data_IF_543125217720
#
_entry.id   IF_543125217720
#
_cell.length_a   1.000
_cell.length_b   1.000
_cell.length_c   1.000
_cell.angle_alpha   90.00
_cell.angle_beta   90.00
_cell.angle_gamma   90.00
#
_symmetry.space_group_name_H-M   'P 1'
#
loop_
_entity.id
_entity.type
_entity.pdbx_description
1 polymer ?
#
# COMPACT_ATOMS: atom_id res chain seq x y z
N UNK A 1 -2.74 22.85 7.25
CA UNK A 1 -1.38 22.47 8.45
C UNK A 1 -0.73 23.16 8.05
N UNK A 2 0.35 24.07 8.47
CA UNK A 2 1.36 24.50 7.75
C UNK A 2 2.43 23.92 8.45
N UNK A 3 3.43 23.93 7.49
CA UNK A 3 4.94 22.75 7.41
C UNK A 3 6.03 23.99 6.79
N UNK A 4 6.92 24.03 7.22
CA UNK A 4 8.16 24.70 7.53
C UNK A 4 8.58 25.33 8.17
N UNK A 5 9.85 25.64 8.63
CA UNK A 5 10.49 26.50 10.03
C UNK A 5 9.73 27.99 9.95
N UNK A 6 10.06 27.96 11.67
CA UNK A 6 9.21 29.05 12.33
C UNK A 6 7.99 29.63 12.22
N UNK A 7 7.24 28.29 12.08
CA UNK A 7 6.07 28.23 12.22
C UNK A 7 5.39 28.38 13.71
N UNK A 8 5.85 28.61 14.72
CA UNK A 8 5.44 28.71 16.21
C UNK A 8 5.41 30.29 16.46
N UNK A 9 6.78 30.85 16.15
CA UNK A 9 6.78 32.15 16.12
C UNK A 9 5.70 32.98 15.54
N UNK A 10 5.79 32.70 13.93
CA UNK A 10 4.73 33.36 13.20
C UNK A 10 3.26 33.17 13.57
N UNK A 11 2.78 32.19 14.09
CA UNK A 11 1.69 31.82 14.95
C UNK A 11 1.53 32.72 16.05
N UNK A 12 2.77 33.17 16.89
CA UNK A 12 2.60 33.63 18.51
C UNK A 12 2.46 35.11 18.10
N UNK A 13 3.10 35.90 16.75
CA UNK A 13 3.19 37.13 16.35
C UNK A 13 1.67 37.53 15.67
N UNK A 14 0.98 36.15 15.08
CA UNK A 14 -0.19 36.83 14.74
C UNK A 14 -1.46 36.73 15.42
N UNK A 15 -0.97 35.56 16.61
CA UNK A 15 -1.91 35.86 18.50
C UNK A 15 -1.80 36.80 18.78
N UNK A 16 -0.87 37.57 18.99
CA UNK A 16 -0.38 38.80 19.95
C UNK A 16 0.10 38.07 21.17
N UNK A 17 0.93 36.39 21.33
CA UNK A 17 1.18 36.21 22.28
C UNK A 17 2.48 36.23 22.48
N UNK A 18 3.24 36.24 24.12
CA UNK A 18 4.65 36.83 24.65
C UNK A 18 5.22 35.34 24.72
N UNK A 19 4.11 34.53 25.45
CA UNK A 19 5.06 33.20 25.90
C UNK A 19 4.74 32.11 25.29
N UNK A 20 4.99 30.97 25.18
CA UNK A 20 4.15 29.89 24.86
C UNK A 20 4.99 28.85 26.09
N UNK A 21 3.86 28.05 26.57
CA UNK A 21 3.94 27.05 27.42
C UNK A 21 4.12 25.89 26.90
N UNK A 22 4.62 24.44 26.70
CA UNK A 22 5.04 23.63 26.19
C UNK A 22 4.50 22.13 27.29
N UNK A 23 3.66 21.95 27.18
CA UNK A 23 3.20 20.49 28.43
C UNK A 23 3.10 19.14 27.41
N UNK A 24 4.37 18.76 27.12
CA UNK A 24 4.34 17.01 26.10
C UNK A 24 4.41 16.46 27.26
N UNK A 25 3.92 14.89 26.91
CA UNK A 25 3.76 13.92 27.34
C UNK A 25 4.77 13.43 28.40
N UNK A 26 5.80 13.51 28.01
CA UNK A 26 6.87 13.35 28.45
C UNK A 26 7.79 14.44 29.61
N UNK A 27 6.67 15.57 29.67
CA UNK A 27 7.18 16.62 30.69
C UNK A 27 7.39 16.04 32.58
N UNK A 28 8.43 16.21 32.92
CA UNK A 28 8.64 15.28 34.15
C UNK A 28 7.27 15.46 34.95
N UNK A 29 6.54 16.81 35.12
CA UNK A 29 5.85 16.48 35.99
C UNK A 29 4.66 16.01 35.51
N UNK A 30 4.39 15.91 34.38
CA UNK A 30 3.42 15.25 33.73
C UNK A 30 3.44 13.64 33.80
N UNK A 31 4.71 12.90 33.70
CA UNK A 31 5.11 11.79 34.06
C UNK A 31 4.89 11.13 34.84
N UNK A 32 5.04 12.14 35.84
CA UNK A 32 5.75 11.61 37.24
C UNK A 32 3.78 11.53 37.99
N UNK A 33 2.35 12.10 37.39
CA UNK A 33 1.41 11.93 37.60
C UNK A 33 0.88 10.97 37.01
N UNK A 34 1.09 10.57 35.43
CA UNK A 34 0.94 9.50 34.86
C UNK A 34 1.16 8.28 34.97
N UNK A 35 1.89 8.26 35.65
CA UNK A 35 2.58 6.71 35.86
C UNK A 35 2.28 6.65 37.47
N UNK A 36 1.69 7.31 38.18
CA UNK A 36 1.36 6.49 39.73
C UNK A 36 0.14 5.54 39.69
N UNK A 37 -0.79 5.40 38.63
CA UNK A 37 -1.79 4.55 38.17
C UNK A 37 -1.71 4.37 36.45
N UNK A 38 -0.68 3.99 36.11
CA UNK A 38 -0.77 3.54 34.73
C UNK A 38 -1.60 2.16 34.41
N UNK A 39 -2.19 2.38 33.60
CA UNK A 39 -2.86 1.06 32.96
C UNK A 39 -2.46 0.03 32.50
N UNK A 40 -2.91 -1.35 33.23
CA UNK A 40 -2.48 -2.57 32.33
C UNK A 40 -2.71 -2.75 31.34
N UNK A 41 -1.80 -2.94 30.26
CA UNK A 41 -2.04 -2.64 28.70
C UNK A 41 -1.32 -4.57 28.48
N UNK A 42 -2.30 -5.04 27.49
CA UNK A 42 -2.05 -6.45 26.80
C UNK A 42 -1.75 -6.22 25.67
N UNK A 43 -1.27 -6.72 24.96
CA UNK A 43 -0.65 -5.92 23.74
C UNK A 43 -0.79 -7.31 22.87
N UNK A 44 -1.64 -7.60 22.45
CA UNK A 44 -2.30 -8.74 21.33
C UNK A 44 -1.92 -8.74 19.98
N UNK A 45 -0.80 -9.25 19.31
CA UNK A 45 -0.43 -9.25 17.80
C UNK A 45 -0.69 -10.40 17.30
N UNK A 46 -1.98 -10.09 16.54
CA UNK A 46 -3.05 -10.38 15.21
C UNK A 46 -1.96 -10.63 13.95
N UNK A 47 -1.70 -11.66 13.81
CA UNK A 47 -0.91 -11.48 11.99
C UNK A 47 -2.20 -11.73 10.93
N UNK A 48 -1.93 -11.06 9.83
CA UNK A 48 -3.08 -11.23 9.19
C UNK A 48 -2.86 -12.55 8.38
N UNK A 49 -3.96 -13.04 7.27
CA UNK A 49 -3.83 -14.41 6.43
C UNK A 49 -2.67 -14.22 5.62
N UNK A 50 -2.18 -14.83 4.81
CA UNK A 50 -1.23 -14.86 3.90
C UNK A 50 -1.99 -14.83 2.61
N UNK A 51 -3.38 -14.76 2.43
CA UNK A 51 -4.07 -14.18 1.33
C UNK A 51 -4.27 -12.40 1.55
N UNK A 52 -4.75 -12.24 2.90
CA UNK A 52 -4.55 -10.89 3.44
C UNK A 52 -3.31 -9.98 3.02
N UNK A 53 -2.25 -10.88 3.09
CA UNK A 53 -0.96 -10.11 2.79
C UNK A 53 -0.50 -9.91 1.18
N UNK A 54 -1.16 -10.86 0.74
CA UNK A 54 -0.50 -10.85 -0.71
C UNK A 54 -1.55 -9.65 -1.22
N UNK A 55 -3.16 -9.26 -1.02
CA UNK A 55 -3.71 -8.23 -1.38
C UNK A 55 -3.12 -7.12 -1.17
N UNK A 56 -2.38 -6.63 -0.05
CA UNK A 56 -1.64 -6.02 0.92
C UNK A 56 -0.66 -5.41 -0.52
N UNK A 57 0.33 -6.07 -0.66
CA UNK A 57 1.23 -6.15 -1.24
C UNK A 57 0.78 -6.02 -2.62
N UNK A 58 -0.10 -6.46 -3.21
CA UNK A 58 0.00 -6.13 -4.92
C UNK A 58 -0.80 -5.00 -4.51
N UNK A 59 -1.07 -4.75 -3.60
CA UNK A 59 -1.89 -2.71 -3.79
C UNK A 59 -1.05 -1.73 -3.44
N UNK A 60 0.43 -2.31 -2.65
CA UNK A 60 1.37 -1.24 -2.37
C UNK A 60 1.96 -1.08 -3.82
N UNK A 61 2.12 -2.64 -4.61
CA UNK A 61 2.62 -1.94 -5.86
C UNK A 61 2.30 -1.37 -6.97
N UNK A 62 0.95 -1.56 -6.67
CA UNK A 62 0.10 -0.56 -7.88
C UNK A 62 0.24 0.58 -7.23
N UNK A 63 -0.13 0.87 -6.13
CA UNK A 63 0.41 2.61 -5.75
C UNK A 63 1.78 3.11 -5.54
N UNK A 64 2.73 2.31 -5.82
CA UNK A 64 4.21 2.47 -6.06
C UNK A 64 4.28 2.94 -7.82
N UNK A 65 3.76 2.14 -8.32
CA UNK A 65 3.74 2.25 -9.99
C UNK A 65 2.39 3.25 -10.22
N UNK A 66 1.78 3.63 -9.66
CA UNK A 66 1.01 4.92 -9.79
C UNK A 66 1.62 6.45 -9.17
N UNK A 67 2.31 5.99 -7.62
CA UNK A 67 3.54 7.47 -7.95
C UNK A 67 4.50 7.68 -8.78
N UNK A 68 5.03 6.44 -9.38
CA UNK A 68 6.12 6.33 -10.26
C UNK A 68 5.44 7.54 -11.50
N UNK A 69 4.40 6.93 -11.98
CA UNK A 69 3.96 7.53 -13.07
C UNK A 69 3.35 9.18 -13.03
N UNK A 70 2.93 9.28 -11.59
CA UNK A 70 3.08 10.71 -11.42
C UNK A 70 4.47 11.54 -10.88
N UNK A 71 5.53 10.98 -10.81
CA UNK A 71 7.02 11.56 -10.84
C UNK A 71 7.38 12.03 -12.21
N UNK A 72 6.69 11.24 -12.93
CA UNK A 72 7.19 11.31 -14.75
C UNK A 72 6.35 12.77 -14.86
N UNK A 73 5.49 13.20 -14.06
CA UNK A 73 4.89 14.57 -14.26
C UNK A 73 5.55 16.02 -13.68
N UNK A 74 7.10 15.60 -12.95
CA UNK A 74 7.65 16.65 -12.78
C UNK A 74 7.49 18.09 -12.10
N UNK A 75 6.34 18.48 -12.16
CA UNK A 75 5.52 19.18 -11.18
C UNK A 75 5.26 19.22 -9.59
N UNK A 76 5.83 17.84 -8.92
CA UNK A 76 5.49 17.56 -7.69
C UNK A 76 7.06 17.04 -7.13
N UNK A 77 7.23 17.37 -6.01
CA UNK A 77 8.43 17.67 -4.87
C UNK A 77 8.47 15.85 -4.45
N UNK A 78 9.66 15.13 -5.00
CA UNK A 78 9.92 13.77 -4.46
C UNK A 78 10.29 12.75 -3.40
N UNK A 79 10.62 13.98 -2.84
CA UNK A 79 10.75 14.06 -0.98
C UNK A 79 9.53 13.23 -0.08
N UNK A 80 8.41 13.96 -0.71
CA UNK A 80 7.34 13.12 0.09
C UNK A 80 6.59 12.34 -0.67
N UNK A 81 6.43 12.05 -1.68
CA UNK A 81 6.05 11.25 -2.20
C UNK A 81 6.61 9.49 -2.38
N UNK A 82 6.97 9.52 -1.39
CA UNK A 82 7.35 7.80 -0.86
C UNK A 82 5.90 6.83 -0.46
N UNK A 83 6.13 5.82 -0.76
CA UNK A 83 5.01 5.00 -0.31
C UNK A 83 4.36 4.82 1.45
N UNK A 84 5.65 4.88 1.73
CA UNK A 84 5.64 5.24 3.50
C UNK A 84 4.96 6.22 3.91
N UNK A 85 5.39 7.51 3.20
CA UNK A 85 4.45 8.58 3.88
C UNK A 85 2.77 8.51 2.81
N UNK A 86 2.73 7.99 1.50
CA UNK A 86 1.72 7.51 1.47
C UNK A 86 0.48 6.73 2.04
N UNK A 87 0.92 5.57 2.88
CA UNK A 87 0.30 5.14 3.68
C UNK A 87 -0.33 5.67 5.25
N UNK A 88 -0.10 7.38 5.32
CA UNK A 88 -0.68 7.95 6.36
C UNK A 88 -1.52 9.06 5.66
N UNK A 89 -2.81 9.29 6.44
CA UNK A 89 -3.86 9.86 6.52
C UNK A 89 -3.34 11.32 5.79
N UNK A 90 -2.24 12.14 6.45
CA UNK A 90 -1.51 13.14 6.00
C UNK A 90 -1.12 13.36 4.91
N UNK A 91 -1.23 11.97 4.18
CA UNK A 91 -0.55 12.09 2.57
C UNK A 91 -1.62 12.63 1.79
N UNK A 92 -2.98 12.82 1.69
CA UNK A 92 -3.89 13.45 0.67
C UNK A 92 -4.11 15.30 1.50
N UNK A 93 -3.35 15.67 2.39
CA UNK A 93 -3.09 16.77 2.39
C UNK A 93 -2.11 17.53 2.04
N UNK A 94 -1.28 16.72 1.74
CA UNK A 94 0.04 17.05 1.52
C UNK A 94 0.20 17.41 0.19
N UNK A 95 -0.95 15.98 -0.52
CA UNK A 95 -0.70 15.72 -2.36
C UNK A 95 -1.40 17.13 -2.65
N UNK A 96 -2.70 17.86 -2.04
CA UNK A 96 -3.63 18.42 -2.06
C UNK A 96 -3.08 19.91 -2.27
N UNK A 97 -1.58 20.22 -1.13
CA UNK A 97 -1.28 21.33 -1.11
C UNK A 97 -0.20 21.59 -2.02
N UNK A 98 -0.03 20.51 -2.25
CA UNK A 98 1.00 20.55 -3.68
C UNK A 98 0.41 20.86 -5.06
N UNK A 99 -0.68 20.02 -5.16
CA UNK A 99 -1.31 20.12 -6.23
C UNK A 99 -2.42 21.36 -6.29
N UNK A 100 -2.77 21.86 -5.49
CA UNK A 100 -3.82 22.86 -5.59
C UNK A 100 -3.23 24.58 -6.18
N UNK A 101 -2.94 24.88 -6.13
CA UNK A 101 -1.77 25.88 -7.15
C UNK A 101 -1.69 25.48 -8.26
N UNK A 102 -1.65 24.38 -8.67
CA UNK A 102 -1.36 23.96 -10.18
C UNK A 102 -2.49 23.09 -10.78
N UNK A 103 -3.84 22.82 -10.03
CA UNK A 103 -4.84 22.04 -10.27
C UNK A 103 -5.29 22.05 -12.03
N UNK A 104 -5.34 23.46 -12.10
CA UNK A 104 -6.05 23.67 -13.49
C UNK A 104 -4.94 23.48 -14.80
N UNK A 105 -3.72 23.66 -14.53
CA UNK A 105 -2.52 23.17 -15.69
C UNK A 105 -2.21 21.50 -15.24
N UNK A 106 -3.06 20.75 -14.64
CA UNK A 106 -2.82 19.14 -14.46
C UNK A 106 -3.48 18.44 -15.68
N UNK A 107 -3.39 17.74 -16.67
CA UNK A 107 -3.47 16.92 -17.47
C UNK A 107 -4.59 15.97 -16.30
N UNK A 108 -6.14 15.39 -17.54
CA UNK A 108 -6.80 14.93 -16.64
C UNK A 108 -6.31 13.21 -16.53
N UNK A 109 -5.14 12.51 -17.01
CA UNK A 109 -4.16 11.69 -16.49
C UNK A 109 -3.95 11.88 -15.28
N UNK A 110 -3.33 12.92 -14.88
CA UNK A 110 -2.30 13.16 -13.15
C UNK A 110 -3.27 13.49 -12.59
N UNK A 111 -4.81 14.18 -12.90
CA UNK A 111 -5.92 14.78 -11.88
C UNK A 111 -6.53 13.20 -11.16
N UNK A 112 -6.83 11.89 -12.78
CA UNK A 112 -7.50 10.58 -12.56
C UNK A 112 -6.25 10.19 -11.27
N UNK A 113 -4.78 10.44 -11.73
CA UNK A 113 -3.84 9.05 -10.44
C UNK A 113 -4.00 9.67 -9.31
N UNK A 114 -4.70 11.00 -9.24
CA UNK A 114 -4.57 11.10 -8.13
C UNK A 114 -5.78 10.62 -7.19
N UNK A 115 -6.82 10.33 -8.22
CA UNK A 115 -8.36 9.55 -7.29
C UNK A 115 -8.27 8.53 -7.29
N UNK A 116 -6.93 8.08 -7.81
CA UNK A 116 -6.77 6.47 -8.02
C UNK A 116 -6.06 6.08 -6.81
N UNK A 117 -4.67 7.16 -6.36
CA UNK A 117 -4.24 6.66 -5.09
C UNK A 117 -5.16 6.74 -3.85
N UNK A 118 -5.84 7.61 -3.75
CA UNK A 118 -7.51 8.15 -3.11
C UNK A 118 -7.57 6.85 -2.87
N UNK A 119 -8.40 5.92 -4.19
CA UNK A 119 -8.93 4.88 -3.93
C UNK A 119 -7.99 3.60 -3.55
N UNK A 120 -7.39 3.45 -3.61
CA UNK A 120 -5.91 2.42 -3.41
C UNK A 120 -6.03 2.70 -1.69
N UNK A 121 -5.63 3.76 -0.90
CA UNK A 121 -5.56 3.68 0.07
C UNK A 121 -7.05 3.42 0.86
N UNK A 122 -7.98 3.47 0.30
CA UNK A 122 -9.51 3.13 1.11
C UNK A 122 -9.72 1.95 0.73
N UNK A 123 -9.12 1.10 -0.11
CA UNK A 123 -8.94 -0.32 -0.42
C UNK A 123 -8.17 -0.93 0.56
N UNK A 124 -7.18 -0.23 1.02
CA UNK A 124 -5.66 -1.07 2.00
C UNK A 124 -7.09 -0.59 3.50
N UNK A 125 -7.78 -0.14 4.06
CA UNK A 125 -8.37 0.48 5.07
C UNK A 125 -9.73 -0.58 5.00
N UNK A 126 -10.50 -0.93 4.30
CA UNK A 126 -11.62 -1.26 3.77
C UNK A 126 -10.71 -2.86 3.98
N UNK A 127 -10.10 -3.48 3.39
CA UNK A 127 -9.48 -4.98 3.55
C UNK A 127 -9.11 -5.50 4.83
N UNK A 128 -8.95 -4.19 6.11
CA UNK A 128 -8.97 -4.70 7.75
C UNK A 128 -10.24 -4.43 8.20
N UNK A 129 -10.87 -3.40 7.88
CA UNK A 129 -12.49 -3.43 8.40
C UNK A 129 -13.60 -3.92 8.00
N UNK A 130 -13.85 -3.95 6.67
CA UNK A 130 -14.94 -5.28 6.28
C UNK A 130 -14.83 -6.47 6.13
N UNK A 131 -15.94 -7.20 6.39
CA UNK A 131 -15.71 -9.04 5.58
C UNK A 131 -15.91 -9.34 4.13
N UNK A 132 -15.18 -10.16 3.99
CA UNK A 132 -14.63 -10.41 2.23
C UNK A 132 -15.43 -10.13 1.36
N UNK A 133 -16.92 -10.88 1.94
CA UNK A 133 -18.03 -10.55 0.83
C UNK A 133 -18.49 -9.15 0.55
N UNK A 134 -18.73 -8.51 1.58
CA UNK A 134 -18.75 -6.91 1.33
C UNK A 134 -17.86 -6.25 0.97
N UNK A 135 -16.44 -6.86 1.01
CA UNK A 135 -15.22 -6.46 -0.03
C UNK A 135 -15.12 -6.65 -1.18
N UNK A 136 -15.59 -7.92 -1.35
CA UNK A 136 -15.34 -8.42 -2.93
C UNK A 136 -16.76 -7.17 -3.56
N UNK A 137 -17.85 -7.88 -3.26
CA UNK A 137 -18.81 -6.58 -3.86
C UNK A 137 -18.11 -5.06 -4.08
N UNK A 138 -17.51 -4.50 -3.03
CA UNK A 138 -16.52 -3.12 -3.74
C UNK A 138 -16.26 -3.43 -4.38
N UNK A 139 -15.35 -4.40 -4.67
CA UNK A 139 -13.95 -4.13 -5.49
C UNK A 139 -14.70 -4.65 -7.08
N UNK A 140 -15.94 -5.24 -6.85
CA UNK A 140 -16.62 -5.47 -8.08
C UNK A 140 -17.32 -4.31 -8.49
N UNK A 141 -17.80 -3.34 -7.30
CA UNK A 141 -18.40 -2.22 -7.98
C UNK A 141 -17.80 -1.16 -8.66
N UNK A 142 -16.49 -1.23 -7.94
CA UNK A 142 -15.44 0.07 -8.66
C UNK A 142 -14.92 -0.66 -9.65
N UNK A 143 -14.96 -1.68 -10.43
CA UNK A 143 -14.47 -2.72 -11.57
C UNK A 143 -15.73 -1.95 -12.34
N UNK A 144 -16.55 -1.86 -12.56
CA UNK A 144 -18.32 -1.90 -12.77
C UNK A 144 -18.02 0.24 -13.05
N UNK A 145 -18.30 1.21 -11.81
CA UNK A 145 -17.77 2.46 -12.34
C UNK A 145 -16.78 3.16 -12.88
N UNK A 146 -15.45 2.76 -12.62
CA UNK A 146 -14.24 3.12 -12.85
C UNK A 146 -13.71 2.55 -14.09
N UNK A 147 -13.73 1.47 -14.43
CA UNK A 147 -13.05 0.85 -15.62
C UNK A 147 -12.49 1.49 -16.49
N UNK A 148 -13.37 2.50 -17.13
CA UNK A 148 -12.97 3.30 -18.22
C UNK A 148 -12.10 4.24 -17.98
N UNK A 149 -12.14 4.59 -16.71
CA UNK A 149 -11.28 5.74 -15.94
C UNK A 149 -9.85 5.86 -15.85
N UNK A 150 -10.29 4.43 -14.57
CA UNK A 150 -9.17 4.36 -13.77
C UNK A 150 -7.68 3.32 -14.54
N UNK A 151 -6.59 4.61 -13.94
CA UNK A 151 -5.60 3.88 -14.45
C UNK A 151 -5.17 2.31 -14.00
N UNK A 152 -5.40 2.42 -12.42
CA UNK A 152 -5.01 1.52 -11.38
C UNK A 152 -5.57 -0.33 -12.14
N UNK A 153 -6.39 0.42 -13.21
CA UNK A 153 -7.80 -0.79 -13.29
C UNK A 153 -6.43 -1.98 -14.11
N UNK A 154 -5.66 -1.11 -15.19
CA UNK A 154 -4.96 -1.64 -16.06
C UNK A 154 -3.16 -1.93 -15.69
N UNK A 155 -3.16 -2.32 -14.50
CA UNK A 155 -1.58 -2.42 -14.27
C UNK A 155 -1.84 -4.07 -13.66
N UNK A 156 -0.84 -4.53 -14.17
CA UNK A 156 -0.37 -6.01 -14.22
C UNK A 156 -0.83 -6.47 -13.23
N UNK A 157 -0.81 -5.68 -12.32
CA UNK A 157 -0.93 -5.99 -10.23
C UNK A 157 -2.53 -6.26 -10.12
N UNK A 158 -3.14 -5.62 -10.96
CA UNK A 158 -4.80 -5.72 -10.29
C UNK A 158 -5.15 -7.04 -10.52
N UNK A 159 -4.35 -8.18 -11.43
CA UNK A 159 -5.13 -9.86 -11.52
C UNK A 159 -4.61 -10.27 -10.33
N UNK A 160 -4.13 -10.31 -9.73
CA UNK A 160 -3.11 -10.70 -8.30
C UNK A 160 -4.48 -10.13 -7.31
N UNK A 161 -4.48 -9.14 -7.13
CA UNK A 161 -5.89 -8.27 -6.14
C UNK A 161 -6.84 -9.19 -6.14
N UNK A 162 -7.37 -8.92 -7.71
CA UNK A 162 -9.24 -9.65 -7.72
C UNK A 162 -8.75 -11.49 -7.85
N UNK A 163 -7.62 -12.08 -7.91
CA UNK A 163 -7.69 -13.65 -7.99
C UNK A 163 -7.56 -13.89 -6.25
N UNK A 164 -6.81 -12.87 -5.47
CA UNK A 164 -6.58 -13.21 -3.70
C UNK A 164 -8.05 -13.08 -3.67
N UNK A 165 -8.90 -11.91 -3.47
CA UNK A 165 -9.99 -11.83 -3.16
C UNK A 165 -11.04 -12.84 -3.56
N UNK A 166 -11.01 -13.45 -4.79
CA UNK A 166 -11.61 -14.56 -4.97
C UNK A 166 -11.52 -16.03 -4.26
N UNK A 167 -10.05 -15.88 -4.26
CA UNK A 167 -9.73 -17.16 -3.80
C UNK A 167 -10.05 -17.05 -1.87
N UNK A 168 -10.59 -15.88 -1.25
CA UNK A 168 -10.79 -15.70 -0.03
C UNK A 168 -12.48 -16.20 -0.30
N UNK A 169 -13.13 -15.87 -0.72
CA UNK A 169 -14.68 -15.81 -0.97
C UNK A 169 -15.46 -17.30 -1.47
N UNK A 170 -14.73 -17.73 -2.82
CA UNK A 170 -14.69 -18.87 -3.47
C UNK A 170 -13.64 -19.85 -2.88
N UNK A 171 -14.30 -21.21 -2.52
CA UNK A 171 -13.77 -22.30 -2.55
C UNK A 171 -14.50 -22.99 -3.80
N UNK A 172 -13.11 -23.27 -4.83
CA UNK A 172 -13.19 -24.07 -5.96
C UNK A 172 -13.71 -25.40 -5.12
N UNK A 173 -14.53 -26.02 -5.03
CA UNK A 173 -14.99 -27.26 -5.22
C UNK A 173 -14.84 -28.27 -6.45
N UNK A 174 -13.90 -28.83 -6.83
CA UNK A 174 -13.89 -29.62 -8.04
C UNK A 174 -15.07 -30.99 -7.20
N UNK A 175 -16.23 -30.98 -8.09
CA UNK A 175 -17.06 -32.17 -7.95
C UNK A 175 -16.22 -33.47 -8.14
N UNK A 176 -15.67 -33.57 -7.40
CA UNK A 176 -15.34 -35.08 -7.45
C UNK A 176 -16.13 -36.37 -7.85
N UNK A 177 -16.79 -36.50 -8.65
CA UNK A 177 -17.64 -37.23 -9.10
C UNK A 177 -16.97 -38.67 -10.07
N UNK A 178 -15.44 -38.91 -9.71
CA UNK A 178 -15.05 -39.85 -10.41
C UNK A 178 -13.80 -40.03 -9.46
N UNK A 179 -13.73 -41.07 -8.53
CA UNK A 179 -12.53 -41.47 -8.05
C UNK A 179 -11.79 -42.44 -9.07
N UNK A 180 -11.29 -42.43 -10.15
CA UNK A 180 -10.03 -43.46 -10.73
C UNK A 180 -8.25 -43.55 -10.52
N UNK A 181 -8.40 -44.24 -9.67
CA UNK A 181 -6.48 -44.62 -9.50
C UNK A 181 -6.06 -44.92 -11.49
N UNK A 182 -5.50 -44.20 -11.60
CA UNK A 182 -4.30 -44.86 -12.64
C UNK A 182 -3.81 -43.25 -13.52
N UNK A 183 -2.80 -43.13 -13.36
CA UNK A 183 -1.78 -42.16 -14.10
C UNK A 183 -0.35 -41.97 -14.00
N UNK A 184 -0.28 -43.17 -13.94
CA UNK A 184 1.52 -43.76 -13.86
C UNK A 184 2.10 -42.97 -15.00
N UNK A 185 3.38 -42.68 -14.91
CA UNK A 185 4.45 -42.36 -15.12
C UNK A 185 4.21 -42.04 -16.55
N UNK A 186 4.84 -41.01 -17.06
CA UNK A 186 5.50 -40.16 -18.44
C UNK A 186 7.40 -39.75 -17.72
N UNK A 187 7.73 -41.22 -18.09
CA UNK A 187 9.40 -40.47 -17.94
C UNK A 187 9.57 -40.07 -19.55
N UNK A 188 9.94 -38.87 -19.84
CA UNK A 188 10.73 -38.93 -20.72
C UNK A 188 11.96 -38.54 -20.85
N UNK A 189 12.70 -39.39 -21.58
CA UNK A 189 14.42 -39.79 -20.99
C UNK A 189 14.56 -39.05 -22.58
N UNK A 190 15.82 -38.02 -21.69
CA UNK A 190 16.95 -37.57 -23.05
C UNK A 190 18.19 -37.01 -21.94
N UNK A 191 18.81 -37.79 -21.44
CA UNK A 191 20.62 -38.20 -21.57
C UNK A 191 21.51 -36.91 -21.16
N UNK A 192 21.54 -37.23 -20.05
CA UNK A 192 23.19 -36.59 -19.54
C UNK A 192 23.98 -37.20 -20.48
N UNK A 193 25.21 -36.44 -20.78
CA UNK A 193 26.63 -36.94 -21.41
C UNK A 193 27.22 -35.95 -20.56
N UNK A 194 27.79 -36.45 -19.53
CA UNK A 194 29.01 -37.01 -18.82
C UNK A 194 30.05 -37.66 -19.80
N UNK A 195 31.42 -36.44 -19.91
CA UNK A 195 32.43 -37.11 -20.78
C UNK A 195 33.59 -35.86 -19.57
N UNK A 196 34.16 -36.71 -18.78
CA UNK A 196 35.52 -35.93 -17.78
C UNK A 196 36.69 -36.42 -19.31
N UNK A 197 37.41 -35.11 -19.10
CA UNK A 197 38.84 -35.41 -19.28
C UNK A 197 39.62 -33.97 -19.38
N UNK A 198 40.19 -33.90 -17.88
CA UNK A 198 41.52 -33.18 -18.02
C UNK A 198 41.77 -32.03 -18.48
N UNK A 199 42.36 -31.24 -17.46
CA UNK A 199 43.83 -30.61 -17.17
C UNK A 199 44.60 -29.42 -17.56
N UNK A 200 45.14 -28.24 -17.13
CA UNK A 200 46.23 -27.40 -17.68
C UNK A 200 45.48 -26.31 -17.72
N UNK A 201 46.18 -24.98 -17.49
CA UNK A 201 46.88 -24.79 -16.51
C UNK A 201 46.80 -23.51 -15.65
N UNK A 202 47.67 -23.16 -14.77
CA UNK A 202 47.80 -22.35 -13.72
C UNK A 202 48.10 -20.84 -14.58
N UNK A 203 48.03 -19.49 -14.45
CA UNK A 203 49.53 -18.96 -13.98
C UNK A 203 49.08 -17.60 -13.56
N UNK A 204 49.43 -16.97 -12.68
CA UNK A 204 49.86 -15.89 -11.92
C UNK A 204 49.11 -14.85 -11.81
#
# INVERSE_FOLDING_TARGET
>A
MVFGFANAERIMKCLYVRWLNLWPRFHVLVCGDLERDAPEVVDVRVPMTPAMRGIQQAVLETMDACLKELRKTNKIDVEDLTVENGLFKSFDEVVRRQLDPIWHMLGKKTKQLVSDLRMLRKLLDYLLRYDVVTYLKYLDTLRVSEGVRSIWIFVESRYKIFELVKKRVFQVVQVDGVRNSNGRKIMGHQRSVTRDSANVKEVV
#
